data_IF_354800061173
#
_entry.id   IF_354800061173
#
_cell.length_a   1.000
_cell.length_b   1.000
_cell.length_c   1.000
_cell.angle_alpha   90.00
_cell.angle_beta   90.00
_cell.angle_gamma   90.00
#
_symmetry.space_group_name_H-M   'P 1'
#
loop_
_entity.id
_entity.type
_entity.pdbx_description
1 polymer ?
#
# COMPACT_ATOMS: atom_id res chain seq x y z
N UNK A 1 -2.55 1.16 72.40
CA UNK A 1 -2.30 2.66 73.23
C UNK A 1 -1.95 3.46 72.88
N UNK A 2 -2.76 4.53 72.62
CA UNK A 2 -2.58 5.79 72.34
C UNK A 2 -1.56 6.19 71.11
N UNK A 3 -1.95 7.19 70.21
CA UNK A 3 -1.17 8.19 69.52
C UNK A 3 -0.07 9.05 70.05
N UNK A 4 0.91 9.63 69.94
CA UNK A 4 0.93 11.00 69.77
C UNK A 4 1.11 11.51 68.65
N UNK A 5 1.37 12.66 68.26
CA UNK A 5 0.89 13.23 66.90
C UNK A 5 2.49 14.26 67.54
N UNK A 6 3.36 14.79 66.25
CA UNK A 6 4.03 16.04 65.96
C UNK A 6 3.89 16.46 64.73
N UNK A 7 4.21 17.43 65.03
CA UNK A 7 3.38 18.53 64.25
C UNK A 7 4.48 19.08 63.13
N UNK A 8 4.00 19.56 61.95
CA UNK A 8 4.46 20.19 60.93
C UNK A 8 5.98 21.01 60.82
N UNK A 9 6.63 20.77 59.80
CA UNK A 9 7.55 22.12 59.38
C UNK A 9 7.82 21.90 58.21
N UNK A 10 6.69 22.75 57.45
CA UNK A 10 6.98 23.58 55.99
C UNK A 10 8.48 23.63 55.55
N UNK A 11 9.11 23.24 54.51
CA UNK A 11 10.30 23.69 53.80
C UNK A 11 10.06 23.63 52.13
N UNK A 12 9.26 23.94 51.85
CA UNK A 12 9.02 24.57 50.22
C UNK A 12 10.37 24.66 49.71
N UNK A 13 10.86 23.17 49.26
CA UNK A 13 11.43 23.74 47.50
C UNK A 13 11.40 22.49 46.61
N UNK A 14 10.32 22.78 46.06
CA UNK A 14 9.55 22.65 44.62
C UNK A 14 10.59 22.72 43.72
N UNK A 15 11.34 22.48 43.23
CA UNK A 15 12.18 22.71 42.11
C UNK A 15 11.76 21.95 40.74
N UNK A 16 10.43 22.69 40.53
CA UNK A 16 9.58 22.90 38.93
C UNK A 16 10.86 22.47 38.02
N UNK A 17 11.33 21.28 37.79
CA UNK A 17 12.11 21.29 36.69
C UNK A 17 10.97 21.06 35.43
N UNK A 18 10.55 22.51 34.96
CA UNK A 18 9.79 22.42 33.50
C UNK A 18 10.83 21.66 32.63
N UNK A 19 11.21 20.78 31.71
CA UNK A 19 11.38 19.46 31.08
C UNK A 19 10.26 20.33 29.95
N UNK A 20 10.81 21.76 29.22
CA UNK A 20 10.56 22.08 28.40
C UNK A 20 10.81 21.12 27.45
N UNK A 21 10.75 19.90 26.50
CA UNK A 21 10.84 18.82 25.96
C UNK A 21 10.23 20.11 24.96
N UNK A 22 10.68 20.68 24.17
CA UNK A 22 10.56 21.08 23.12
C UNK A 22 11.03 20.10 21.74
N UNK A 23 10.61 18.86 21.78
CA UNK A 23 10.59 17.60 20.59
C UNK A 23 10.06 18.88 19.51
N UNK A 24 10.27 19.81 18.41
CA UNK A 24 9.41 20.22 17.71
C UNK A 24 9.09 19.10 16.69
N UNK A 25 7.94 18.69 16.87
CA UNK A 25 7.34 17.62 15.86
C UNK A 25 7.88 17.40 14.65
N UNK A 26 8.00 16.55 14.37
CA UNK A 26 8.55 16.34 12.53
C UNK A 26 7.73 16.40 11.47
N UNK A 27 7.77 17.82 10.40
CA UNK A 27 6.85 17.40 9.55
C UNK A 27 6.17 16.44 8.99
N UNK A 28 4.75 16.64 8.29
CA UNK A 28 4.75 15.39 7.74
C UNK A 28 5.33 15.55 6.21
N UNK A 29 5.76 14.06 5.52
CA UNK A 29 5.89 13.92 4.39
C UNK A 29 5.25 14.60 3.43
N UNK A 30 5.79 14.93 2.03
CA UNK A 30 4.93 16.22 1.23
C UNK A 30 5.22 15.74 -0.21
N UNK A 31 4.29 14.88 -1.19
CA UNK A 31 4.65 15.25 -2.28
C UNK A 31 3.78 13.75 -2.88
N UNK A 32 4.71 13.80 -4.20
CA UNK A 32 4.08 12.00 -4.28
C UNK A 32 4.41 10.77 -4.16
N UNK A 33 3.94 9.82 -4.03
CA UNK A 33 4.32 8.38 -2.91
C UNK A 33 4.81 7.41 -4.06
N UNK A 34 4.53 7.64 -5.30
CA UNK A 34 5.29 6.95 -6.65
C UNK A 34 5.87 7.51 -6.78
N UNK A 35 7.18 8.55 -6.72
CA UNK A 35 8.35 8.73 -7.22
C UNK A 35 9.32 8.43 -6.09
N UNK A 36 10.39 7.96 -6.42
CA UNK A 36 11.94 8.44 -5.85
C UNK A 36 12.84 9.39 -6.30
N UNK A 37 13.28 10.32 -5.40
CA UNK A 37 14.15 10.64 -5.62
C UNK A 37 15.29 10.53 -5.38
N UNK A 38 16.29 10.31 -6.27
CA UNK A 38 17.47 9.68 -6.48
C UNK A 38 18.84 10.67 -6.57
N UNK A 39 18.82 11.02 -5.59
CA UNK A 39 20.37 11.64 -5.20
C UNK A 39 21.65 10.84 -5.46
N UNK A 40 22.29 11.08 -6.58
CA UNK A 40 23.60 10.40 -7.05
C UNK A 40 23.88 11.29 -8.20
N UNK A 41 25.34 11.00 -8.38
CA UNK A 41 26.12 11.85 -9.36
C UNK A 41 25.65 11.50 -10.57
N UNK A 42 26.04 12.75 -11.76
CA UNK A 42 25.22 12.31 -13.35
C UNK A 42 25.50 10.79 -13.90
N UNK A 43 27.07 10.86 -14.10
CA UNK A 43 27.81 10.02 -14.45
C UNK A 43 27.32 8.37 -14.13
N UNK A 44 27.50 8.69 -12.54
CA UNK A 44 27.15 6.78 -12.23
C UNK A 44 25.66 6.90 -12.04
N UNK A 45 25.11 7.96 -11.84
CA UNK A 45 23.19 7.73 -11.70
C UNK A 45 23.31 6.82 -13.77
N UNK A 46 23.99 6.78 -14.62
CA UNK A 46 23.73 6.03 -15.91
C UNK A 46 24.10 5.70 -15.90
N UNK A 47 25.37 4.69 -15.29
CA UNK A 47 25.82 3.11 -15.19
C UNK A 47 24.66 2.40 -14.39
N UNK A 48 23.90 2.75 -13.16
CA UNK A 48 23.16 2.05 -12.90
C UNK A 48 21.79 2.09 -13.16
N UNK A 49 21.42 3.66 -13.81
CA UNK A 49 20.20 3.53 -14.36
C UNK A 49 19.18 2.09 -14.41
N UNK A 50 20.16 1.59 -15.30
CA UNK A 50 18.90 0.43 -15.94
C UNK A 50 19.00 -0.57 -14.11
N UNK A 51 20.18 -0.98 -13.71
CA UNK A 51 19.70 -1.49 -12.30
C UNK A 51 18.53 -1.28 -11.63
N UNK A 52 18.38 0.56 -11.13
CA UNK A 52 17.56 0.82 -10.79
C UNK A 52 16.25 0.65 -11.49
N UNK A 53 15.85 1.04 -12.61
CA UNK A 53 14.86 0.70 -13.29
C UNK A 53 14.26 -0.77 -13.21
N UNK A 54 14.96 -1.74 -13.50
CA UNK A 54 14.36 -2.63 -13.16
C UNK A 54 14.22 -3.21 -11.46
N UNK A 55 14.71 -2.56 -10.66
CA UNK A 55 14.32 -2.98 -9.14
C UNK A 55 13.16 -2.20 -9.03
N UNK A 56 13.18 -0.86 -9.52
CA UNK A 56 11.99 0.10 -8.88
C UNK A 56 10.95 0.47 -9.99
N UNK A 57 11.49 0.28 -11.09
CA UNK A 57 10.35 0.88 -12.53
C UNK A 57 9.65 -0.56 -12.66
N UNK A 58 9.25 -1.32 -11.90
CA UNK A 58 8.51 -2.46 -12.86
C UNK A 58 7.32 -1.71 -13.12
N UNK A 59 6.68 -2.35 -14.04
CA UNK A 59 5.48 -2.64 -15.47
C UNK A 59 4.81 -2.79 -14.12
N UNK A 60 3.23 -1.71 -13.70
CA UNK A 60 2.16 -2.14 -13.57
C UNK A 60 1.06 -2.11 -14.56
N UNK A 61 0.37 -3.22 -15.19
CA UNK A 61 -0.54 -3.16 -16.04
C UNK A 61 -1.85 -2.72 -16.15
N UNK A 62 -1.75 -1.75 -16.69
CA UNK A 62 -3.61 -0.98 -16.80
C UNK A 62 -3.60 -0.62 -18.34
N UNK A 63 -4.47 0.00 -18.56
CA UNK A 63 -4.80 0.16 -19.95
C UNK A 63 -3.92 0.85 -20.69
N UNK A 64 -3.16 1.74 -19.94
CA UNK A 64 -1.58 2.39 -19.99
C UNK A 64 -0.66 1.86 -19.32
N UNK A 65 0.23 1.35 -19.81
CA UNK A 65 1.04 0.81 -18.42
C UNK A 65 2.07 1.80 -17.99
N UNK A 66 2.24 1.87 -16.78
CA UNK A 66 2.68 2.62 -15.68
C UNK A 66 4.13 1.83 -14.70
N UNK A 67 4.70 2.73 -14.35
CA UNK A 67 5.78 2.41 -13.52
C UNK A 67 5.50 2.08 -12.18
N UNK A 68 5.60 1.33 -10.86
CA UNK A 68 5.39 0.99 -10.17
C UNK A 68 6.18 2.47 -8.79
N UNK A 69 7.71 2.78 -9.26
CA UNK A 69 7.90 4.02 -9.03
C UNK A 69 8.81 4.60 -10.62
N UNK A 70 8.41 6.16 -10.32
CA UNK A 70 9.13 6.87 -10.94
C UNK A 70 10.42 7.20 -10.60
N UNK A 71 11.38 7.66 -11.21
CA UNK A 71 12.83 7.59 -10.74
C UNK A 71 12.98 9.10 -10.84
N UNK A 72 13.60 10.11 -10.07
CA UNK A 72 14.11 11.18 -10.58
C UNK A 72 15.50 11.86 -10.07
N UNK A 73 16.17 11.15 -11.08
CA UNK A 73 17.40 12.10 -10.63
C UNK A 73 17.45 13.43 -9.67
N UNK A 74 18.05 13.50 -9.00
CA UNK A 74 18.68 15.34 -8.27
C UNK A 74 20.02 14.86 -7.98
N UNK A 75 20.36 16.19 -7.73
CA UNK A 75 21.39 16.68 -7.30
C UNK A 75 21.76 16.47 -6.31
N UNK A 76 23.07 16.36 -5.48
CA UNK A 76 23.29 16.73 -3.86
C UNK A 76 23.44 18.04 -3.67
N UNK A 77 23.12 19.08 -4.36
CA UNK A 77 22.54 20.19 -3.81
C UNK A 77 21.35 20.35 -3.53
N UNK A 78 20.24 19.45 -3.93
CA UNK A 78 19.20 19.82 -3.81
C UNK A 78 18.46 18.75 -2.97
N UNK A 79 19.26 18.29 -2.12
CA UNK A 79 18.96 17.47 -0.71
C UNK A 79 18.25 18.34 0.17
N UNK A 80 18.54 19.10 0.27
CA UNK A 80 18.09 20.13 1.80
C UNK A 80 16.17 20.22 1.44
N UNK A 81 15.95 20.85 -0.36
CA UNK A 81 14.41 20.88 -0.63
C UNK A 81 13.92 19.53 -0.78
N UNK A 82 14.74 18.20 -0.83
CA UNK A 82 13.82 17.53 -0.87
C UNK A 82 13.96 16.60 0.58
N UNK A 83 14.43 17.29 1.83
CA UNK A 83 13.47 17.02 2.90
C UNK A 83 12.34 16.12 3.51
N UNK A 84 11.53 17.03 2.74
CA UNK A 84 9.73 16.90 3.27
C UNK A 84 9.53 15.58 1.86
N UNK A 85 10.39 15.10 0.95
CA UNK A 85 9.98 14.16 0.16
C UNK A 85 9.64 12.61 0.62
N UNK A 86 8.67 11.73 0.48
CA UNK A 86 8.46 10.63 1.39
C UNK A 86 9.83 9.86 0.88
N UNK A 87 10.06 9.55 -0.56
CA UNK A 87 10.94 8.75 -0.91
C UNK A 87 12.05 9.21 -1.28
N UNK A 88 13.23 9.04 -0.60
CA UNK A 88 14.63 9.44 -1.00
C UNK A 88 15.94 8.18 -1.53
N UNK A 89 16.35 8.00 -2.50
CA UNK A 89 17.35 7.35 -2.63
C UNK A 89 18.44 8.14 -2.53
N UNK A 90 19.73 7.70 -2.21
CA UNK A 90 21.06 7.89 -2.09
C UNK A 90 22.08 6.87 -2.42
N UNK A 91 22.32 7.24 -3.77
CA UNK A 91 23.34 5.99 -4.00
C UNK A 91 24.77 6.32 -4.37
N UNK A 92 25.42 5.91 -4.64
CA UNK A 92 26.94 6.09 -5.37
C UNK A 92 27.91 5.20 -4.45
N UNK A 93 29.05 4.85 -5.32
CA UNK A 93 30.37 3.61 -5.04
C UNK A 93 30.91 4.36 -4.19
N UNK A 94 31.15 3.29 -3.29
CA UNK A 94 32.12 4.03 -1.77
C UNK A 94 33.75 4.57 -2.22
N UNK A 95 34.11 3.88 -3.60
CA UNK A 95 35.38 4.30 -4.04
C UNK A 95 35.44 5.90 -5.20
N UNK A 96 34.24 6.17 -5.33
CA UNK A 96 34.40 7.17 -5.87
C UNK A 96 34.59 8.61 -5.39
N UNK A 97 34.91 9.62 -6.10
CA UNK A 97 35.61 10.86 -6.13
C UNK A 97 34.19 11.93 -5.87
N UNK A 98 32.62 11.51 -5.92
CA UNK A 98 31.53 11.95 -6.24
C UNK A 98 31.42 12.37 -4.79
N UNK A 99 31.23 13.97 -4.73
CA UNK A 99 30.03 14.52 -3.39
C UNK A 99 29.06 13.58 -2.90
N UNK A 100 28.32 12.63 -3.33
CA UNK A 100 27.09 12.17 -3.01
C UNK A 100 28.01 10.86 -2.63
N UNK A 101 29.42 10.32 -3.08
CA UNK A 101 30.06 9.36 -2.23
C UNK A 101 30.68 9.61 -1.21
N UNK A 102 31.31 11.34 -1.21
CA UNK A 102 32.16 11.74 0.32
C UNK A 102 30.76 12.00 1.10
N UNK A 103 29.70 12.50 1.04
CA UNK A 103 28.85 12.23 1.93
C UNK A 103 28.40 11.44 2.53
N UNK A 104 27.84 9.82 2.00
CA UNK A 104 27.59 8.63 2.49
C UNK A 104 29.08 8.06 3.25
N UNK A 105 30.31 8.15 2.58
CA UNK A 105 31.31 8.04 4.08
C UNK A 105 31.49 8.67 5.31
N UNK A 106 30.66 10.10 5.46
CA UNK A 106 30.80 10.90 6.05
C UNK A 106 29.38 10.31 7.59
N UNK A 107 28.62 9.62 6.81
CA UNK A 107 27.81 8.86 7.44
C UNK A 107 27.79 7.59 8.39
N UNK A 108 29.58 6.91 7.56
CA UNK A 108 29.41 5.69 8.32
C UNK A 108 30.82 5.54 9.47
N UNK A 109 30.62 4.61 10.47
CA UNK A 109 31.65 4.64 10.87
C UNK A 109 32.83 3.75 10.54
N UNK A 110 33.96 3.46 10.70
CA UNK A 110 35.02 2.66 10.30
C UNK A 110 34.66 1.31 10.26
N UNK A 111 34.20 0.42 11.09
CA UNK A 111 33.40 -0.86 11.38
C UNK A 111 32.57 -1.28 10.10
N UNK A 112 31.69 -0.02 10.05
CA UNK A 112 30.64 0.04 9.02
C UNK A 112 31.34 0.03 7.36
N UNK A 113 32.23 1.10 7.11
CA UNK A 113 33.16 0.68 5.95
C UNK A 113 33.96 -0.10 5.52
N UNK A 114 34.52 -0.66 6.24
CA UNK A 114 35.15 -2.42 6.42
C UNK A 114 33.85 -3.52 5.82
N UNK A 115 32.79 -3.33 6.57
CA UNK A 115 31.41 -3.80 5.80
C UNK A 115 31.80 -3.62 5.12
N UNK A 116 31.19 -2.53 4.46
CA UNK A 116 30.99 -2.37 2.79
C UNK A 116 32.09 -2.61 1.95
N UNK A 117 33.30 -2.82 2.58
CA UNK A 117 34.30 -3.32 1.82
C UNK A 117 34.28 -4.54 1.65
N UNK A 118 34.18 -5.34 2.38
CA UNK A 118 33.92 -6.58 2.66
C UNK A 118 32.71 -7.15 1.77
N UNK A 119 31.95 -6.51 1.38
CA UNK A 119 30.84 -6.50 0.48
C UNK A 119 29.39 -7.55 1.61
N UNK A 120 29.68 -7.24 2.97
CA UNK A 120 28.81 -7.62 3.74
C UNK A 120 27.48 -6.17 4.34
N UNK A 121 27.86 -5.28 4.15
CA UNK A 121 27.26 -4.32 4.47
C UNK A 121 26.93 -3.67 2.85
N UNK A 122 25.58 -2.98 2.61
CA UNK A 122 25.35 -2.36 0.90
C UNK A 122 24.17 -1.47 1.71
N UNK A 123 23.16 -1.56 2.51
CA UNK A 123 21.85 -0.52 2.52
C UNK A 123 22.02 -0.22 3.75
N UNK A 124 21.56 0.89 3.93
CA UNK A 124 20.97 1.92 5.38
C UNK A 124 19.60 2.04 5.24
N UNK A 125 18.82 2.14 5.68
CA UNK A 125 17.43 2.70 5.58
C UNK A 125 17.33 3.74 6.88
N UNK A 126 16.41 4.82 6.88
CA UNK A 126 16.44 5.57 7.96
C UNK A 126 14.54 6.23 7.81
N UNK A 127 14.15 5.53 8.51
CA UNK A 127 12.44 5.79 8.73
C UNK A 127 12.95 7.23 9.31
N UNK A 128 11.57 8.07 8.74
CA UNK A 128 11.01 9.67 9.32
C UNK A 128 12.37 10.31 9.78
N UNK A 129 13.24 9.97 8.90
CA UNK A 129 14.67 10.80 9.16
C UNK A 129 14.43 12.49 9.39
N UNK A 130 14.28 13.07 8.34
CA UNK A 130 13.78 14.41 8.48
C UNK A 130 11.95 15.15 8.27
N UNK A 131 10.82 13.80 7.93
CA UNK A 131 9.71 13.96 8.00
C UNK A 131 9.05 12.80 8.46
N UNK A 132 7.70 12.75 8.96
CA UNK A 132 6.82 11.50 8.95
C UNK A 132 6.24 11.00 7.96
N UNK A 133 6.54 10.14 7.87
CA UNK A 133 6.03 8.82 7.21
C UNK A 133 7.10 9.04 5.33
N UNK A 134 8.24 9.05 5.78
CA UNK A 134 9.72 9.41 4.74
C UNK A 134 10.25 7.84 4.77
N UNK A 135 10.73 6.96 4.05
CA UNK A 135 11.79 6.47 3.46
C UNK A 135 12.66 7.35 3.00
N UNK A 136 14.40 6.94 3.63
CA UNK A 136 15.53 7.35 2.80
C UNK A 136 15.96 6.14 3.32
N UNK A 137 16.65 5.92 1.81
CA UNK A 137 17.47 4.75 2.01
C UNK A 137 19.32 5.06 1.38
N UNK A 138 19.81 4.61 1.92
CA UNK A 138 21.52 4.89 1.05
C UNK A 138 21.90 3.46 0.57
N UNK A 139 22.15 3.53 -0.49
CA UNK A 139 22.85 2.34 -0.76
C UNK A 139 24.50 2.60 -1.63
N UNK A 140 25.27 1.87 -0.95
CA UNK A 140 26.10 1.90 -1.35
C UNK A 140 27.20 0.66 -1.79
N UNK A 141 27.98 0.74 -2.15
CA UNK A 141 29.58 -0.71 -2.09
C UNK A 141 30.58 -0.16 -2.41
N UNK A 142 31.83 -1.36 -2.73
CA UNK A 142 32.90 -1.06 -2.47
C UNK A 142 33.08 -0.36 -4.09
N UNK A 143 32.94 -0.64 -5.12
CA UNK A 143 32.83 -0.03 -6.39
C UNK A 143 31.60 -0.18 -6.96
N UNK A 144 31.90 0.66 -8.44
CA UNK A 144 30.08 0.11 -9.14
C UNK A 144 30.03 -0.90 -9.78
N UNK A 145 30.83 -2.39 -10.26
CA UNK A 145 30.20 -3.18 -10.30
C UNK A 145 29.68 -3.74 -8.96
N UNK A 146 30.24 -4.15 -7.92
CA UNK A 146 29.33 -4.76 -6.36
C UNK A 146 28.51 -3.92 -6.57
N UNK A 147 28.24 -2.73 -6.89
CA UNK A 147 26.77 -2.11 -6.43
C UNK A 147 26.14 -2.11 -7.50
N UNK A 148 26.27 -2.62 -8.45
CA UNK A 148 25.06 -3.18 -9.76
C UNK A 148 24.66 -4.55 -9.20
N UNK A 149 25.92 -5.56 -8.84
CA UNK A 149 25.75 -6.94 -8.67
C UNK A 149 24.82 -6.92 -7.01
N UNK A 150 24.39 -6.15 -6.14
CA UNK A 150 23.92 -6.35 -5.42
C UNK A 150 22.68 -5.38 -5.38
N UNK A 151 22.61 -4.65 -6.09
CA UNK A 151 21.16 -3.96 -6.59
C UNK A 151 20.16 -5.01 -7.30
N UNK A 152 21.20 -6.12 -8.02
CA UNK A 152 20.29 -7.21 -9.02
C UNK A 152 20.16 -8.36 -8.00
N UNK A 153 21.02 -8.95 -6.70
CA UNK A 153 20.64 -9.75 -6.00
C UNK A 153 19.59 -9.43 -4.74
N UNK A 154 19.30 -7.89 -4.33
CA UNK A 154 18.47 -7.80 -3.77
C UNK A 154 17.21 -7.03 -4.13
N UNK A 155 17.10 -6.96 -5.24
CA UNK A 155 15.76 -6.25 -5.85
C UNK A 155 14.54 -6.48 -5.23
N UNK A 156 14.29 -7.58 -4.53
CA UNK A 156 12.62 -8.24 -4.58
C UNK A 156 12.87 -7.65 -3.00
N UNK A 157 13.45 -7.11 -1.99
CA UNK A 157 13.83 -6.67 -0.74
C UNK A 157 13.82 -4.90 -0.91
N UNK A 158 14.78 -4.59 -1.93
CA UNK A 158 14.50 -3.27 -1.89
C UNK A 158 13.53 -2.53 -2.46
N UNK A 159 12.59 -3.08 -3.26
CA UNK A 159 11.18 -2.87 -3.90
C UNK A 159 10.25 -2.80 -2.56
N UNK A 160 10.68 -3.90 -2.02
CA UNK A 160 9.50 -4.09 -1.26
C UNK A 160 9.43 -3.04 0.59
N UNK A 161 10.34 -2.45 0.37
CA UNK A 161 10.17 -1.37 1.33
C UNK A 161 9.96 -0.01 1.08
N UNK A 162 10.38 0.32 -0.11
CA UNK A 162 9.47 1.44 -0.48
C UNK A 162 7.86 0.93 -0.79
N UNK A 163 7.36 -0.06 -1.38
CA UNK A 163 6.41 -0.40 -1.14
C UNK A 163 5.38 -0.62 0.09
N UNK A 164 6.66 -1.01 1.24
CA UNK A 164 5.69 -1.04 1.87
C UNK A 164 5.47 0.41 3.50
N UNK A 165 6.41 1.00 2.79
CA UNK A 165 6.15 2.61 2.88
C UNK A 165 5.59 3.64 2.58
N UNK A 166 4.90 3.54 1.42
CA UNK A 166 3.78 4.23 0.30
C UNK A 166 2.69 2.96 0.72
N UNK A 167 2.55 2.36 1.49
CA UNK A 167 1.09 1.13 1.77
C UNK A 167 1.20 2.15 2.95
N UNK A 168 1.39 1.84 4.39
CA UNK A 168 1.39 2.44 5.46
C UNK A 168 1.43 3.81 5.40
N UNK A 169 1.59 4.50 4.46
CA UNK A 169 1.49 6.08 4.78
C UNK A 169 -0.14 6.21 4.13
N UNK A 170 -0.30 5.36 2.88
CA UNK A 170 -2.10 5.61 2.44
C UNK A 170 -2.95 5.13 3.30
N UNK A 171 -2.46 3.35 4.16
CA UNK A 171 -3.30 3.43 4.84
C UNK A 171 -4.03 4.91 5.84
N UNK A 172 -3.19 5.22 6.55
CA UNK A 172 -3.18 6.32 7.56
C UNK A 172 -3.56 7.46 7.17
N UNK A 173 -3.95 7.82 5.55
CA UNK A 173 -4.82 8.63 4.94
C UNK A 173 -6.40 8.19 4.62
N UNK A 174 -6.39 6.86 4.40
CA UNK A 174 -7.62 6.44 3.51
C UNK A 174 -8.27 5.52 4.57
N UNK A 175 -8.01 5.31 6.17
CA UNK A 175 -8.68 4.57 7.07
C UNK A 175 -8.51 6.06 8.44
N UNK A 176 -9.49 6.85 8.19
CA UNK A 176 -9.97 8.28 8.93
C UNK A 176 -10.98 7.84 9.45
N UNK A 177 -11.48 8.22 10.65
CA UNK A 177 -12.75 7.84 11.39
C UNK A 177 -14.11 8.59 10.53
N UNK A 178 -13.35 10.45 10.52
CA UNK A 178 -14.23 11.41 9.88
C UNK A 178 -14.62 10.68 8.62
N UNK A 179 -14.02 9.89 7.62
CA UNK A 179 -14.56 9.38 6.15
C UNK A 179 -14.73 7.92 6.25
N UNK A 180 -15.09 7.25 7.63
CA UNK A 180 -15.40 5.60 8.00
C UNK A 180 -16.71 6.16 7.24
N UNK A 181 -18.19 5.01 6.98
CA UNK A 181 -18.45 4.79 7.23
C UNK A 181 -19.30 3.20 8.23
N UNK A 182 -19.61 4.00 8.89
CA UNK A 182 -19.74 2.86 10.27
C UNK A 182 -20.89 2.01 10.25
N UNK A 183 -22.17 2.80 9.76
CA UNK A 183 -23.29 3.03 9.24
C UNK A 183 -23.13 1.31 8.40
N UNK A 184 -22.71 1.52 7.23
CA UNK A 184 -22.57 0.09 6.13
C UNK A 184 -21.67 -1.18 6.72
N UNK A 185 -20.56 -0.34 7.25
CA UNK A 185 -19.78 -1.40 8.28
C UNK A 185 -20.88 -2.52 9.23
N UNK A 186 -21.30 -2.14 10.28
CA UNK A 186 -22.51 -2.25 11.30
C UNK A 186 -23.86 -3.38 10.20
N UNK A 187 -23.85 -2.27 9.65
CA UNK A 187 -24.71 -3.10 8.80
C UNK A 187 -24.45 -4.77 8.15
N UNK A 188 -23.22 -4.69 7.02
CA UNK A 188 -22.66 -5.99 6.80
C UNK A 188 -22.07 -7.08 8.17
N UNK A 189 -21.89 -6.83 8.89
CA UNK A 189 -21.43 -7.38 9.78
C UNK A 189 -22.76 -8.06 10.94
N UNK A 190 -23.86 -7.35 10.92
CA UNK A 190 -24.90 -7.66 11.36
C UNK A 190 -25.83 -9.02 10.80
N UNK A 191 -25.70 -8.46 9.17
CA UNK A 191 -26.42 -9.35 7.69
C UNK A 191 -25.43 -10.42 7.64
N UNK A 192 -24.26 -9.78 7.42
CA UNK A 192 -23.53 -11.11 6.93
C UNK A 192 -22.40 -11.70 7.65
N UNK A 193 -21.97 -10.98 8.35
CA UNK A 193 -20.92 -11.69 9.62
C UNK A 193 -19.45 -11.27 8.55
N UNK A 194 -19.22 -10.11 8.13
CA UNK A 194 -17.70 -9.51 8.01
C UNK A 194 -18.51 -7.89 7.65
N UNK A 195 -16.65 -7.47 7.54
CA UNK A 195 -16.79 -6.25 7.33
C UNK A 195 -15.51 -6.11 6.55
N UNK A 196 -15.98 -4.76 5.95
CA UNK A 196 -14.65 -4.02 4.74
C UNK A 196 -14.89 -2.28 5.03
N UNK A 197 -14.02 -1.78 5.05
CA UNK A 197 -13.78 -0.51 5.70
C UNK A 197 -13.89 0.19 4.19
N UNK A 198 -15.53 1.11 4.43
CA UNK A 198 -16.87 1.86 3.73
C UNK A 198 -16.19 3.46 3.81
N UNK A 199 -15.63 4.19 2.83
CA UNK A 199 -15.63 5.49 2.84
C UNK A 199 -16.83 6.09 2.38
N UNK A 200 -16.92 6.94 2.90
CA UNK A 200 -18.40 7.80 3.20
C UNK A 200 -18.91 8.40 1.43
N UNK A 201 -17.43 8.36 0.80
CA UNK A 201 -18.19 8.64 -0.75
C UNK A 201 -18.31 7.72 -1.37
N UNK A 202 -18.53 6.07 -1.04
CA UNK A 202 -19.05 4.98 -1.35
C UNK A 202 -20.38 4.81 -1.29
N UNK A 203 -21.25 4.54 -2.53
CA UNK A 203 -22.75 4.52 -2.43
C UNK A 203 -22.59 3.09 -2.37
N UNK A 204 -24.15 2.20 -1.70
CA UNK A 204 -24.52 1.17 -1.77
C UNK A 204 -25.20 1.27 -2.97
N UNK A 205 -24.38 0.49 -4.12
CA UNK A 205 -25.22 0.58 -4.92
C UNK A 205 -25.93 -0.70 -5.39
N UNK A 206 -25.91 -2.18 -4.86
CA UNK A 206 -26.23 -3.23 -4.57
C UNK A 206 -26.47 -3.86 -3.79
N UNK A 207 -27.23 -4.57 -3.21
CA UNK A 207 -27.36 -4.97 -1.99
C UNK A 207 -28.55 -6.20 -2.29
N UNK A 208 -27.99 -7.34 -2.52
CA UNK A 208 -28.61 -8.42 -3.36
C UNK A 208 -28.28 -9.95 -1.98
N UNK A 209 -28.83 -10.32 -0.94
CA UNK A 209 -28.63 -11.05 0.01
C UNK A 209 -28.58 -12.50 -0.63
N UNK A 210 -29.81 -12.69 -1.36
CA UNK A 210 -30.40 -14.06 -2.21
C UNK A 210 -29.21 -14.57 -3.13
N UNK A 211 -28.68 -13.57 -3.72
CA UNK A 211 -27.16 -13.84 -4.72
C UNK A 211 -25.64 -13.61 -4.15
N UNK A 212 -25.99 -13.58 -2.78
CA UNK A 212 -24.69 -13.27 -1.89
C UNK A 212 -23.64 -12.20 -2.36
N UNK A 213 -24.00 -11.09 -2.78
CA UNK A 213 -23.09 -10.21 -3.37
C UNK A 213 -24.02 -8.43 -3.02
N UNK A 214 -23.03 -8.19 -2.58
CA UNK A 214 -22.96 -6.70 -2.37
C UNK A 214 -21.60 -5.55 -3.39
N UNK A 215 -22.37 -4.88 -4.12
CA UNK A 215 -21.57 -3.91 -4.68
C UNK A 215 -21.93 -2.48 -3.94
N UNK A 216 -20.54 -1.80 -3.90
CA UNK A 216 -20.32 -0.80 -3.80
C UNK A 216 -19.37 0.04 -4.80
N UNK A 217 -19.85 1.68 -4.66
CA UNK A 217 -19.27 2.67 -6.08
C UNK A 217 -19.47 3.86 -5.17
N UNK A 218 -17.69 4.56 -5.60
CA UNK A 218 -17.61 5.90 -5.56
C UNK A 218 -17.27 6.44 -7.03
N UNK A 219 -18.14 7.70 -7.40
CA UNK A 219 -18.45 8.40 -7.93
C UNK A 219 -17.52 9.72 -8.33
N UNK A 220 -16.50 10.59 -8.71
CA UNK A 220 -16.43 11.86 -8.97
C UNK A 220 -16.54 12.35 -10.32
N UNK A 221 -17.87 12.95 -10.59
CA UNK A 221 -18.49 13.27 -11.62
C UNK A 221 -18.28 11.66 -12.31
N UNK A 222 -18.59 11.87 -14.08
CA UNK A 222 -18.68 11.06 -14.89
C UNK A 222 -17.45 10.69 -15.50
N UNK A 223 -16.19 11.41 -14.84
CA UNK A 223 -14.89 10.89 -15.32
C UNK A 223 -14.21 9.98 -14.38
N UNK A 224 -14.52 9.26 -13.54
CA UNK A 224 -13.83 8.13 -12.66
C UNK A 224 -14.69 8.02 -11.79
N UNK A 225 -14.89 6.06 -11.57
CA UNK A 225 -15.84 5.34 -10.46
C UNK A 225 -14.58 4.20 -10.92
N UNK A 226 -15.12 3.97 -8.59
CA UNK A 226 -14.22 2.99 -8.32
C UNK A 226 -15.26 2.07 -7.99
N UNK A 227 -15.33 0.72 -8.55
CA UNK A 227 -16.02 -0.43 -8.10
C UNK A 227 -15.33 -1.21 -6.90
N UNK A 228 -16.04 -1.23 -5.83
CA UNK A 228 -15.93 -2.64 -4.97
C UNK A 228 -16.94 -3.68 -5.04
N UNK A 229 -16.62 -4.80 -5.12
CA UNK A 229 -18.07 -5.96 -4.59
C UNK A 229 -17.19 -7.00 -3.85
N UNK A 230 -18.00 -7.29 -3.58
CA UNK A 230 -18.21 -8.63 -1.99
C UNK A 230 -18.99 -9.61 -2.68
N UNK A 231 -18.24 -10.45 -2.62
CA UNK A 231 -19.04 -12.27 -3.52
C UNK A 231 -19.14 -13.40 -2.48
N UNK A 232 -20.17 -14.12 -1.54
CA UNK A 232 -19.52 -15.26 -0.94
C UNK A 232 -20.48 -16.45 -2.01
N UNK A 233 -19.65 -18.11 -1.33
CA UNK A 233 -20.35 -19.07 -1.47
C UNK A 233 -20.18 -19.32 -0.48
N UNK A 234 -21.61 -19.54 -0.17
CA UNK A 234 -21.63 -20.34 1.22
C UNK A 234 -21.57 -22.16 1.23
N UNK A 235 -21.12 -23.21 2.46
CA UNK A 235 -20.85 -24.38 1.89
C UNK A 235 -19.78 -24.67 0.80
N UNK A 236 -18.92 -24.08 0.54
CA UNK A 236 -17.90 -23.89 -0.51
C UNK A 236 -16.73 -24.61 0.04
N UNK A 237 -16.15 -25.60 -1.29
CA UNK A 237 -15.12 -26.69 -1.18
C UNK A 237 -13.80 -25.82 -1.65
N UNK A 238 -12.60 -25.28 -1.15
CA UNK A 238 -11.11 -24.93 -1.23
C UNK A 238 -10.67 -25.60 -2.46
N UNK A 239 -11.58 -26.65 -3.19
CA UNK A 239 -10.77 -26.65 -4.55
C UNK A 239 -11.23 -25.55 -5.94
N UNK A 240 -12.77 -24.90 -5.47
CA UNK A 240 -12.85 -23.18 -5.92
C UNK A 240 -11.58 -22.77 -6.18
N UNK A 241 -10.57 -22.57 -5.11
CA UNK A 241 -9.79 -21.66 -5.23
C UNK A 241 -8.44 -22.15 -6.23
N UNK A 242 -9.40 -21.99 -7.59
CA UNK A 242 -8.44 -22.20 -8.72
C UNK A 242 -8.73 -20.46 -9.45
N UNK A 243 -7.83 -20.71 -10.98
CA UNK A 243 -7.67 -19.24 -11.62
C UNK A 243 -9.18 -19.53 -12.43
N UNK A 244 -9.40 -20.83 -13.04
CA UNK A 244 -10.67 -20.88 -14.06
C UNK A 244 -12.06 -20.29 -13.45
N UNK A 245 -12.22 -21.25 -12.64
CA UNK A 245 -13.44 -20.85 -11.29
C UNK A 245 -13.11 -19.79 -10.50
N UNK A 246 -12.50 -18.93 -10.68
CA UNK A 246 -12.42 -17.46 -9.78
C UNK A 246 -12.61 -16.57 -11.05
N UNK A 247 -12.24 -16.69 -12.12
CA UNK A 247 -12.60 -16.19 -13.87
C UNK A 247 -13.90 -16.23 -14.19
N UNK A 248 -14.05 -17.77 -14.06
CA UNK A 248 -15.80 -17.62 -14.73
C UNK A 248 -16.84 -16.95 -13.59
N UNK A 249 -16.57 -17.29 -12.43
CA UNK A 249 -17.51 -16.44 -11.22
C UNK A 249 -17.24 -15.04 -11.43
N UNK A 250 -16.09 -14.48 -11.47
CA UNK A 250 -16.19 -13.22 -11.55
C UNK A 250 -16.79 -12.61 -12.60
N UNK A 251 -16.87 -12.92 -14.43
CA UNK A 251 -17.34 -13.07 -15.61
C UNK A 251 -18.93 -13.23 -15.29
N UNK A 252 -19.02 -13.86 -14.40
CA UNK A 252 -20.78 -14.73 -14.19
C UNK A 252 -21.76 -12.96 -13.39
N UNK A 253 -20.55 -12.85 -12.32
CA UNK A 253 -21.59 -11.76 -11.88
C UNK A 253 -21.33 -9.96 -12.06
N UNK A 254 -20.43 -10.08 -12.65
CA UNK A 254 -19.70 -8.79 -13.94
C UNK A 254 -21.08 -8.72 -14.80
N UNK A 255 -21.26 -9.64 -15.47
CA UNK A 255 -22.08 -9.85 -16.73
C UNK A 255 -23.72 -9.91 -16.15
N UNK A 256 -24.12 -10.48 -14.96
CA UNK A 256 -25.46 -10.39 -14.46
C UNK A 256 -25.54 -8.81 -13.70
N UNK A 257 -24.59 -8.20 -13.43
CA UNK A 257 -24.62 -6.52 -12.37
C UNK A 257 -24.25 -5.73 -12.69
N UNK A 258 -23.11 -5.94 -13.67
CA UNK A 258 -22.16 -4.65 -14.04
C UNK A 258 -22.85 -4.26 -15.95
N UNK A 259 -23.87 -3.87 -15.40
CA UNK A 259 -24.28 -3.62 -17.14
C UNK A 259 -25.26 -2.35 -16.86
N UNK A 260 -25.06 -1.18 -18.50
CA UNK A 260 -26.17 -0.32 -18.22
C UNK A 260 -27.48 -0.51 -18.93
N UNK A 261 -28.35 -0.14 -18.20
CA UNK A 261 -29.54 -0.43 -18.19
C UNK A 261 -30.04 -0.58 -19.69
N UNK A 262 -30.79 -1.44 -20.18
CA UNK A 262 -31.18 -1.60 -21.65
C UNK A 262 -30.44 -1.12 -22.28
N UNK A 263 -28.80 -1.63 -22.48
CA UNK A 263 -27.85 -1.79 -23.16
C UNK A 263 -27.58 -3.44 -23.85
N UNK A 264 -27.53 -4.24 -23.25
CA UNK A 264 -27.07 -5.45 -23.82
C UNK A 264 -25.79 -5.43 -23.32
N UNK A 265 -25.01 -4.86 -23.14
CA UNK A 265 -23.63 -4.86 -22.83
C UNK A 265 -23.11 -4.81 -21.62
N UNK A 266 -22.43 -5.63 -21.27
CA UNK A 266 -21.67 -6.25 -19.72
C UNK A 266 -20.47 -6.23 -19.73
N UNK A 267 -19.88 -5.65 -18.48
CA UNK A 267 -18.16 -5.99 -18.11
C UNK A 267 -17.97 -7.14 -18.15
N UNK A 268 -16.56 -7.27 -18.88
CA UNK A 268 -16.00 -8.92 -18.63
C UNK A 268 -14.77 -8.51 -18.78
N UNK A 269 -13.75 -9.36 -18.10
CA UNK A 269 -12.60 -10.11 -17.76
C UNK A 269 -11.77 -9.59 -19.23
N UNK A 270 -10.59 -9.35 -19.46
CA UNK A 270 -9.71 -9.43 -21.01
C UNK A 270 -8.58 -10.58 -20.53
N UNK A 271 -8.34 -10.77 -21.36
CA UNK A 271 -7.37 -12.16 -20.95
C UNK A 271 -5.51 -11.21 -21.10
N UNK A 272 -5.85 -10.25 -21.92
CA UNK A 272 -4.61 -9.44 -21.31
C UNK A 272 -3.82 -9.02 -20.37
N UNK A 273 -3.12 -9.29 -20.03
CA UNK A 273 -2.40 -8.77 -18.72
C UNK A 273 -2.66 -9.27 -17.37
N UNK A 274 -3.50 -10.80 -17.83
CA UNK A 274 -4.04 -11.01 -16.42
C UNK A 274 -3.17 -12.22 -15.92
N UNK A 275 -3.10 -11.76 -14.51
CA UNK A 275 -1.71 -12.43 -13.68
C UNK A 275 -3.05 -13.17 -12.57
N UNK A 276 -2.51 -14.63 -11.74
CA UNK A 276 -3.07 -14.95 -10.89
C UNK A 276 -2.08 -15.03 -9.77
N UNK A 277 -2.09 -15.14 -8.37
CA UNK A 277 -1.02 -15.64 -7.88
C UNK A 277 -1.43 -15.88 -6.40
N UNK A 278 -0.34 -16.39 -5.86
CA UNK A 278 -0.98 -16.87 -4.24
C UNK A 278 -0.36 -16.08 -3.25
N UNK A 279 -1.18 -15.60 -2.51
CA UNK A 279 -0.91 -14.51 -1.25
C UNK A 279 -1.15 -15.23 -0.03
N UNK A 280 -1.13 -14.43 1.13
CA UNK A 280 -1.39 -14.84 2.20
C UNK A 280 -2.17 -13.28 2.86
N UNK A 281 -3.18 -13.57 2.59
CA UNK A 281 -4.51 -12.34 3.25
C UNK A 281 -4.94 -13.03 4.90
N UNK A 282 -4.55 -12.06 5.41
CA UNK A 282 -4.47 -11.92 6.74
C UNK A 282 -4.70 -13.37 7.51
N UNK A 283 -3.38 -14.35 7.05
CA UNK A 283 -3.37 -15.79 7.33
C UNK A 283 -4.11 -16.72 6.74
N UNK A 284 -4.92 -16.12 5.64
CA UNK A 284 -5.72 -16.94 4.73
C UNK A 284 -4.94 -17.58 3.67
N UNK A 285 -4.81 -18.45 3.31
CA UNK A 285 -4.32 -19.08 1.47
C UNK A 285 -5.09 -18.36 1.09
N UNK A 286 -4.63 -17.55 0.09
CA UNK A 286 -6.12 -16.72 -1.31
C UNK A 286 -4.95 -16.30 -2.60
N UNK A 287 -6.21 -16.55 -3.32
CA UNK A 287 -5.65 -15.88 -5.13
C UNK A 287 -6.27 -14.62 -5.28
N UNK A 288 -4.81 -14.37 -5.76
CA UNK A 288 -5.10 -12.80 -5.71
C UNK A 288 -4.64 -12.83 -7.61
N UNK A 289 -5.89 -12.45 -8.05
CA UNK A 289 -6.32 -12.08 -9.53
C UNK A 289 -6.34 -10.55 -9.41
N UNK A 290 -5.25 -10.27 -10.65
CA UNK A 290 -4.85 -8.63 -11.89
C UNK A 290 -5.24 -8.61 -13.14
N UNK A 291 -5.79 -8.16 -13.66
CA UNK A 291 -5.99 -7.60 -15.24
C UNK A 291 -6.22 -6.47 -15.39
N UNK A 292 -7.10 -6.69 -16.76
CA UNK A 292 -7.71 -5.70 -17.22
C UNK A 292 -9.52 -5.83 -17.26
N UNK A 293 -10.33 -5.10 -17.49
CA UNK A 293 -11.55 -5.39 -17.61
C UNK A 293 -12.07 -4.45 -19.15
N UNK A 294 -12.86 -4.86 -19.70
CA UNK A 294 -13.18 -3.81 -20.66
C UNK A 294 -15.25 -4.24 -20.84
N UNK A 295 -15.91 -2.95 -21.40
CA UNK A 295 -17.07 -3.74 -21.95
C UNK A 295 -17.38 -4.29 -23.02
N UNK A 296 -18.23 -5.02 -23.00
CA UNK A 296 -18.63 -6.06 -24.11
C UNK A 296 -18.44 -5.44 -25.92
N UNK A 297 -18.59 -3.99 -25.43
CA UNK A 297 -18.28 -3.60 -26.59
C UNK A 297 -17.21 -2.50 -27.23
N UNK A 298 -15.93 -3.00 -26.20
CA UNK A 298 -15.23 -2.15 -26.04
C UNK A 298 -15.15 -0.69 -25.79
N UNK A 299 -16.18 -0.15 -25.27
CA UNK A 299 -16.54 1.27 -24.89
C UNK A 299 -15.76 1.95 -23.76
N UNK A 300 -15.40 0.93 -22.68
CA UNK A 300 -14.91 1.16 -21.50
C UNK A 300 -13.94 -0.06 -21.13
N UNK A 301 -13.16 0.48 -20.33
CA UNK A 301 -12.31 -0.41 -19.48
C UNK A 301 -11.09 0.30 -18.28
N UNK A 302 -10.75 -0.63 -17.82
CA UNK A 302 -9.61 -0.45 -16.30
C UNK A 302 -9.14 -1.70 -16.01
N UNK A 303 -8.31 -1.26 -14.79
CA UNK A 303 -7.76 -2.11 -14.19
C UNK A 303 -8.60 -2.67 -13.59
N UNK A 304 -8.23 -4.19 -12.87
CA UNK A 304 -8.93 -4.45 -11.38
C UNK A 304 -8.03 -5.55 -10.35
N UNK A 305 -8.67 -5.31 -9.45
CA UNK A 305 -7.74 -6.68 -8.57
C UNK A 305 -8.65 -7.22 -7.89
N UNK A 306 -8.64 -8.46 -7.70
CA UNK A 306 -9.32 -9.39 -6.93
C UNK A 306 -8.79 -10.37 -6.15
N UNK A 307 -9.24 -10.72 -5.01
CA UNK A 307 -8.74 -11.69 -4.06
C UNK A 307 -10.32 -12.56 -4.23
N UNK A 308 -9.37 -14.00 -4.05
CA UNK A 308 -10.58 -15.00 -3.23
C UNK A 308 -9.90 -15.68 -2.57
N UNK A 309 -10.73 -16.38 -1.45
CA UNK A 309 -9.88 -17.05 -0.25
C UNK A 309 -11.41 -17.61 0.58
N UNK A 310 -10.74 -18.53 0.98
CA UNK A 310 -11.47 -19.74 1.81
C UNK A 310 -11.26 -19.22 3.38
N UNK A 311 -12.51 -19.16 3.70
CA UNK A 311 -12.38 -18.93 5.27
C UNK A 311 -12.99 -19.83 6.15
N UNK A 312 -12.31 -20.97 6.60
CA UNK A 312 -12.22 -22.14 7.16
C UNK A 312 -13.57 -22.08 8.33
N UNK A 313 -13.75 -21.14 8.76
CA UNK A 313 -14.29 -20.65 10.29
C UNK A 313 -15.80 -20.27 9.75
N UNK A 314 -15.92 -19.60 8.73
CA UNK A 314 -17.38 -19.76 7.89
C UNK A 314 -17.81 -20.95 7.13
N UNK A 315 -16.70 -21.87 6.63
CA UNK A 315 -17.13 -22.61 5.29
C UNK A 315 -17.46 -21.81 4.22
N UNK A 316 -16.95 -20.45 4.28
CA UNK A 316 -17.08 -19.96 2.74
C UNK A 316 -16.09 -19.95 1.97
N UNK A 317 -16.11 -18.89 0.32
CA UNK A 317 -15.27 -18.82 -0.26
C UNK A 317 -15.82 -16.93 -0.18
N UNK A 318 -14.89 -16.19 -0.06
CA UNK A 318 -14.93 -14.54 -0.36
C UNK A 318 -14.28 -14.25 -1.51
N UNK A 319 -15.14 -13.16 -2.17
CA UNK A 319 -14.07 -13.02 -3.65
C UNK A 319 -14.71 -11.63 -3.44
N UNK A 320 -13.44 -10.69 -3.35
CA UNK A 320 -13.15 -8.95 -3.25
C UNK A 320 -12.42 -8.57 -4.52
N UNK A 321 -13.74 -7.72 -4.80
CA UNK A 321 -12.93 -7.03 -5.99
C UNK A 321 -12.76 -5.53 -6.19
N UNK A 322 -11.92 -5.27 -6.70
CA UNK A 322 -11.83 -3.84 -7.04
C UNK A 322 -11.13 -3.61 -8.41
N UNK A 323 -12.80 -2.58 -9.09
CA UNK A 323 -12.28 -2.35 -10.97
C UNK A 323 -12.33 -0.78 -10.35
N UNK A 324 -11.38 -0.21 -11.70
CA UNK A 324 -11.27 1.55 -11.78
C UNK A 324 -11.63 1.59 -13.10
N UNK A 325 -12.80 2.64 -13.38
CA UNK A 325 -13.06 3.22 -14.77
C UNK A 325 -12.15 4.92 -14.25
N UNK A 326 -11.04 5.26 -15.31
CA UNK A 326 -10.83 6.63 -15.34
C UNK A 326 -10.27 6.45 -16.51
N UNK A 327 -11.32 7.30 -17.25
CA UNK A 327 -10.18 7.39 -18.44
C UNK A 327 -9.43 8.53 -18.64
N UNK A 328 -9.25 9.36 -17.99
CA UNK A 328 -8.66 10.83 -18.40
C UNK A 328 -7.21 10.84 -17.15
N UNK A 329 -7.32 9.71 -16.72
CA UNK A 329 -6.12 9.84 -15.29
C UNK A 329 -5.19 8.54 -15.63
N UNK A 330 -4.18 8.81 -14.87
CA UNK A 330 -3.39 7.34 -14.35
C UNK A 330 -3.93 6.42 -12.89
N UNK A 331 -3.98 5.75 -13.55
CA UNK A 331 -5.08 4.08 -12.86
C UNK A 331 -3.91 3.59 -11.50
N UNK A 332 -2.43 3.40 -11.84
CA UNK A 332 -1.95 3.09 -10.48
C UNK A 332 -2.31 3.03 -9.38
N UNK A 333 -2.42 4.56 -8.96
CA UNK A 333 -2.58 5.14 -7.77
C UNK A 333 -3.85 5.04 -7.36
N UNK A 334 -4.72 4.83 -8.22
CA UNK A 334 -6.48 4.45 -8.05
C UNK A 334 -6.49 3.44 -7.55
N UNK A 335 -5.89 2.11 -8.42
CA UNK A 335 -6.02 0.67 -8.09
C UNK A 335 -5.07 0.11 -6.79
N UNK A 336 -3.95 1.04 -6.33
CA UNK A 336 -3.64 0.78 -4.99
C UNK A 336 -4.66 1.08 -3.51
N UNK A 337 -4.95 2.61 -4.44
CA UNK A 337 -6.09 2.77 -3.11
C UNK A 337 -7.25 1.55 -3.01
N UNK A 338 -7.82 0.75 -4.11
CA UNK A 338 -8.32 -0.10 -4.06
C UNK A 338 -8.02 -1.24 -3.23
N UNK A 339 -6.76 -1.61 -3.58
CA UNK A 339 -6.03 -2.57 -2.75
C UNK A 339 -6.27 -2.51 -1.65
N UNK A 340 -5.58 -1.65 -0.99
CA UNK A 340 -5.66 -1.18 0.44
C UNK A 340 -6.84 -1.63 0.96
N UNK A 341 -8.27 -0.77 0.04
CA UNK A 341 -9.37 -0.98 0.61
C UNK A 341 -10.15 -2.45 0.95
N UNK A 342 -9.73 -3.12 -0.07
CA UNK A 342 -10.02 -4.31 -0.06
C UNK A 342 -9.94 -5.53 0.88
N UNK A 343 -8.01 -5.14 1.46
CA UNK A 343 -7.48 -5.80 2.24
C UNK A 343 -7.77 -5.12 3.63
N UNK A 344 -8.67 -4.35 3.90
CA UNK A 344 -9.28 -4.00 5.05
C UNK A 344 -10.40 -4.79 5.39
N UNK A 345 -11.01 -5.92 4.71
CA UNK A 345 -11.84 -7.04 4.64
C UNK A 345 -11.29 -7.85 5.84
N UNK A 346 -12.43 -8.02 7.11
CA UNK A 346 -12.55 -9.42 7.94
C UNK A 346 -13.65 -9.89 8.25
N UNK A 347 -13.60 -11.02 7.89
CA UNK A 347 -14.73 -12.38 8.68
C UNK A 347 -15.07 -11.78 10.26
N UNK A 348 -16.21 -11.92 11.31
CA UNK A 348 -16.67 -11.59 12.40
C UNK A 348 -15.77 -12.09 13.37
N UNK A 349 -14.76 -13.28 13.37
CA UNK A 349 -14.01 -13.83 14.72
C UNK A 349 -12.69 -12.95 14.34
N UNK A 350 -12.37 -12.34 13.33
CA UNK A 350 -11.15 -11.40 12.65
C UNK A 350 -11.21 -10.25 13.85
N UNK A 351 -12.37 -9.61 14.33
CA UNK A 351 -13.12 -8.57 14.35
C UNK A 351 -12.35 -7.88 15.94
N UNK A 352 -11.47 -7.48 16.35
CA UNK A 352 -11.27 -6.96 17.23
C UNK A 352 -12.51 -6.58 18.90
N UNK A 353 -12.50 -6.92 19.53
CA UNK A 353 -13.92 -6.67 20.64
C UNK A 353 -14.18 -5.02 20.40
N UNK A 354 -13.22 -4.20 20.42
CA UNK A 354 -13.48 -2.11 20.59
C UNK A 354 -14.11 -2.39 18.67
N UNK A 355 -13.57 -2.87 18.08
CA UNK A 355 -14.30 -2.15 16.95
C UNK A 355 -15.83 -2.67 16.96
N UNK A 356 -15.98 -4.19 17.24
CA UNK A 356 -17.16 -5.14 17.34
C UNK A 356 -17.89 -4.06 18.11
N UNK A 357 -17.78 -3.70 18.94
CA UNK A 357 -18.28 -2.63 20.46
C UNK A 357 -18.96 -1.38 19.24
N UNK A 358 -17.81 -0.54 18.87
CA UNK A 358 -18.48 0.72 17.70
C UNK A 358 -18.95 0.25 16.58
N UNK A 359 -19.13 -0.68 15.77
CA UNK A 359 -20.28 -0.95 14.96
C UNK A 359 -21.46 -1.64 15.94
N UNK A 360 -21.66 -1.75 17.37
CA UNK A 360 -22.87 -1.93 18.16
C UNK A 360 -23.12 -3.26 18.03
N UNK A 361 -22.29 -4.32 17.82
CA UNK A 361 -22.07 -5.72 18.03
C UNK A 361 -21.63 -6.03 19.64
#
# INVERSE_FOLDING_TARGET
MKMKNIVLLLSAFAVIVSLNSCSKEKPKASGPDDRIYVIADSAEFQDFKASLDSVFGKIIYTPQPEKTFELIRRNFSDLESLKNSPNILIIAPMNSNSGVSAYIRSLLNDSTKQGVNAGREFQFNRHDLWAKGQLVMILTARDMPTLREKLHAENGALLEMFRKASVRKLVQSLYMDKYENKDLEAKFLKEYGWIIYVQKDYDLVLDKPQDKFVWLRSLKGNDMAKWIFVHWIDNASPDFLNRDSIIKQRNRLTQKYLKPAGSGKFVKMTDEYQTTSEVNFHNKYALLTQGLWEMSDRSMGGPFINYTMFDDKTKRIYMLDGSIYAPKYLKKNLIRQLDVLLQSFMTEHEIDPVKKKELGR
#
